data_IF_217664307711
#
_entry.id   IF_217664307711
#
_cell.length_a   1.000
_cell.length_b   1.000
_cell.length_c   1.000
_cell.angle_alpha   90.00
_cell.angle_beta   90.00
_cell.angle_gamma   90.00
#
_symmetry.space_group_name_H-M   'P 1'
#
loop_
_entity.id
_entity.type
_entity.pdbx_description
1 polymer ?
#
# COMPACT_ATOMS: atom_id res chain seq x y z
N UNK A 1 -1.53 35.25 -63.61
CA UNK A 1 -2.76 35.82 -63.08
C UNK A 1 -3.04 34.14 -62.53
N UNK A 2 -3.19 33.82 -61.59
CA UNK A 2 -3.44 32.29 -60.77
C UNK A 2 -4.70 32.22 -60.16
N UNK A 3 -5.55 31.74 -60.65
CA UNK A 3 -6.93 31.55 -60.01
C UNK A 3 -6.46 30.41 -59.11
N UNK A 4 -6.84 30.94 -57.66
CA UNK A 4 -6.70 29.94 -56.27
C UNK A 4 -7.90 29.60 -56.33
N UNK A 5 -7.85 28.06 -56.61
CA UNK A 5 -8.45 26.83 -55.88
C UNK A 5 -8.92 27.47 -54.19
N UNK A 6 -9.76 27.35 -53.85
CA UNK A 6 -10.03 27.47 -52.25
C UNK A 6 -10.39 26.24 -52.03
N UNK A 7 -9.30 25.76 -50.71
CA UNK A 7 -9.46 24.53 -50.06
C UNK A 7 -10.62 24.25 -49.70
N UNK A 8 -11.62 23.14 -49.71
CA UNK A 8 -12.92 22.86 -49.32
C UNK A 8 -13.11 22.78 -47.88
N UNK A 9 -14.12 22.90 -47.72
CA UNK A 9 -14.41 23.38 -45.99
C UNK A 9 -15.19 21.60 -45.00
N UNK A 10 -14.33 20.81 -45.41
CA UNK A 10 -14.50 19.30 -45.41
C UNK A 10 -12.67 18.57 -45.16
N UNK A 11 -12.36 18.67 -44.69
CA UNK A 11 -11.12 17.79 -44.24
C UNK A 11 -10.95 18.42 -42.61
N UNK A 12 -12.22 18.24 -41.91
CA UNK A 12 -12.66 17.70 -40.59
C UNK A 12 -12.95 16.43 -40.18
N UNK A 13 -11.70 15.30 -40.91
CA UNK A 13 -11.95 14.28 -40.40
C UNK A 13 -10.57 13.48 -39.66
N UNK A 14 -10.40 14.44 -38.24
CA UNK A 14 -9.58 13.35 -37.44
C UNK A 14 -10.32 12.78 -36.61
N UNK A 15 -10.50 11.50 -37.37
CA UNK A 15 -11.46 10.11 -36.09
C UNK A 15 -10.16 10.40 -35.14
N UNK A 16 -11.26 10.51 -33.86
CA UNK A 16 -10.53 10.40 -32.66
C UNK A 16 -10.27 9.22 -32.21
N UNK A 17 -8.63 9.23 -33.14
CA UNK A 17 -7.74 7.80 -32.55
C UNK A 17 -7.46 8.03 -31.08
N UNK A 18 -8.77 7.00 -30.07
CA UNK A 18 -8.54 6.99 -28.90
C UNK A 18 -6.82 6.08 -28.47
N UNK A 19 -5.69 6.76 -28.47
CA UNK A 19 -4.54 5.95 -28.57
C UNK A 19 -4.86 5.21 -27.23
N UNK A 20 -4.67 3.84 -27.81
CA UNK A 20 -4.34 2.77 -26.90
C UNK A 20 -3.47 2.98 -25.59
N UNK A 21 -3.63 2.99 -23.94
CA UNK A 21 -2.95 2.63 -23.15
C UNK A 21 -1.22 1.82 -23.30
N UNK A 22 -0.49 2.14 -23.19
CA UNK A 22 0.55 1.78 -23.41
C UNK A 22 1.02 0.92 -22.15
N UNK A 23 0.88 -0.24 -21.77
CA UNK A 23 1.96 -0.67 -20.49
C UNK A 23 2.79 -1.73 -20.54
N UNK A 24 3.85 -0.71 -20.07
CA UNK A 24 4.81 -1.43 -20.38
C UNK A 24 5.69 -1.77 -18.75
N UNK A 25 6.51 -3.04 -18.97
CA UNK A 25 6.92 -3.14 -17.37
C UNK A 25 7.98 -2.26 -17.45
N UNK A 26 8.36 -1.72 -15.94
CA UNK A 26 8.81 -0.95 -15.68
C UNK A 26 10.57 -1.67 -15.72
N UNK A 27 12.09 -0.79 -17.03
CA UNK A 27 13.21 -1.96 -17.07
C UNK A 27 13.34 -2.09 -15.25
N UNK A 28 14.33 -3.37 -15.52
CA UNK A 28 15.08 -4.20 -14.14
C UNK A 28 16.12 -2.86 -13.86
N UNK A 29 15.87 -2.62 -12.69
CA UNK A 29 17.06 -1.77 -11.95
C UNK A 29 18.48 -2.17 -12.30
N UNK A 30 19.13 -1.88 -12.31
CA UNK A 30 20.61 -2.82 -13.06
C UNK A 30 21.01 -3.69 -12.19
N UNK A 31 20.90 -3.27 -10.99
CA UNK A 31 21.23 -4.40 -9.52
C UNK A 31 20.13 -6.12 -10.02
N UNK A 32 19.02 -6.21 -10.43
CA UNK A 32 18.15 -7.27 -10.43
C UNK A 32 18.83 -8.71 -10.61
N UNK A 33 20.27 -8.91 -10.69
CA UNK A 33 20.62 -10.06 -11.25
C UNK A 33 20.60 -11.13 -10.30
N UNK A 34 20.50 -10.44 -8.77
CA UNK A 34 20.34 -11.23 -7.45
C UNK A 34 18.92 -11.25 -7.01
N UNK A 35 18.49 -11.11 -7.51
CA UNK A 35 16.61 -11.21 -6.82
C UNK A 35 15.62 -12.16 -7.52
N UNK A 36 15.19 -12.86 -7.36
CA UNK A 36 13.58 -13.31 -7.81
C UNK A 36 12.79 -12.19 -7.81
N UNK A 37 11.49 -12.09 -8.73
CA UNK A 37 11.25 -10.91 -8.82
C UNK A 37 9.74 -10.89 -7.85
N UNK A 38 9.96 -10.44 -6.54
CA UNK A 38 8.95 -10.70 -5.74
C UNK A 38 7.63 -9.58 -6.06
N UNK A 39 7.81 -8.90 -7.07
CA UNK A 39 7.14 -7.78 -7.14
C UNK A 39 7.24 -7.51 -8.96
N UNK A 40 6.35 -7.64 -10.20
CA UNK A 40 6.63 -6.69 -11.28
C UNK A 40 5.69 -5.42 -11.53
N UNK A 41 6.68 -4.30 -11.61
CA UNK A 41 6.23 -3.09 -11.72
C UNK A 41 5.97 -2.54 -13.22
N UNK A 42 4.30 -1.95 -13.52
CA UNK A 42 4.45 -2.26 -14.82
C UNK A 42 3.66 -0.74 -14.83
N UNK A 43 4.17 0.49 -15.80
CA UNK A 43 3.44 1.39 -16.06
C UNK A 43 2.60 1.90 -16.84
N UNK A 44 1.23 2.11 -17.17
CA UNK A 44 0.34 2.59 -18.42
C UNK A 44 0.13 4.10 -18.32
N UNK A 45 0.55 4.11 -19.23
CA UNK A 45 0.40 5.92 -19.71
C UNK A 45 -0.15 5.68 -21.02
N UNK A 46 -1.29 7.10 -21.39
CA UNK A 46 -1.42 7.30 -22.00
C UNK A 46 -0.68 8.91 -22.78
N UNK A 47 -0.36 9.00 -23.92
CA UNK A 47 0.18 10.25 -24.27
C UNK A 47 -0.54 11.69 -23.70
N UNK A 48 -1.96 11.75 -23.65
CA UNK A 48 -2.56 12.97 -23.27
C UNK A 48 -2.34 13.13 -21.42
N UNK A 49 -1.65 12.21 -21.21
CA UNK A 49 -1.60 12.49 -20.14
C UNK A 49 -2.43 11.89 -18.88
N UNK A 50 -3.29 11.80 -19.47
CA UNK A 50 -4.87 11.58 -18.79
C UNK A 50 -5.25 10.46 -17.93
N UNK A 51 -4.27 9.94 -17.80
CA UNK A 51 -3.47 8.03 -17.71
C UNK A 51 -1.98 8.02 -17.75
N UNK A 52 -2.02 7.76 -16.39
CA UNK A 52 -0.53 7.15 -15.51
C UNK A 52 -1.15 6.22 -14.42
N UNK A 53 -0.89 5.12 -14.44
CA UNK A 53 -1.12 4.13 -13.39
C UNK A 53 0.23 3.29 -13.50
N UNK A 54 0.35 3.18 -11.97
CA UNK A 54 1.13 2.40 -11.68
C UNK A 54 0.77 1.14 -11.06
N UNK A 55 1.06 -0.20 -11.75
CA UNK A 55 0.56 -1.49 -11.49
C UNK A 55 1.40 -1.98 -10.76
N UNK A 56 1.55 -2.85 -9.62
CA UNK A 56 2.23 -3.78 -8.75
C UNK A 56 1.90 -5.22 -8.81
N UNK A 57 2.41 -5.65 -9.54
CA UNK A 57 2.05 -7.10 -9.61
C UNK A 57 2.64 -8.21 -9.17
N UNK A 58 2.03 -9.35 -8.50
CA UNK A 58 2.48 -10.16 -7.71
C UNK A 58 2.34 -11.67 -8.57
N UNK A 59 3.15 -12.11 -8.76
CA UNK A 59 3.09 -13.31 -9.52
C UNK A 59 2.53 -14.51 -8.78
N UNK A 60 3.82 -14.92 -7.13
CA UNK A 60 3.20 -15.69 -6.33
C UNK A 60 1.78 -15.76 -6.02
N UNK A 61 1.09 -14.54 -5.28
CA UNK A 61 0.03 -14.35 -4.57
C UNK A 61 -1.31 -14.17 -6.02
N UNK A 62 -0.61 -13.94 -7.36
CA UNK A 62 -1.88 -14.26 -8.66
C UNK A 62 -2.63 -12.57 -8.14
N UNK A 63 -2.26 -11.72 -7.70
CA UNK A 63 -2.81 -10.28 -7.29
C UNK A 63 -2.15 -9.54 -8.28
N UNK A 64 -2.39 -8.28 -8.50
CA UNK A 64 -2.12 -6.83 -8.23
C UNK A 64 -2.76 -5.77 -7.84
N UNK A 65 -1.85 -4.66 -7.60
CA UNK A 65 -2.19 -3.53 -6.88
C UNK A 65 -2.29 -2.20 -7.60
N UNK A 66 -3.05 -1.69 -7.53
CA UNK A 66 -3.48 -0.25 -8.49
C UNK A 66 -2.19 0.72 -7.22
N UNK A 67 -1.57 1.56 -7.91
CA UNK A 67 -1.02 2.47 -7.36
C UNK A 67 -1.53 3.88 -8.13
N UNK A 68 -2.50 4.21 -8.24
CA UNK A 68 -2.79 5.58 -8.86
C UNK A 68 -3.91 6.49 -8.07
N UNK A 69 -2.82 7.66 -7.61
CA UNK A 69 -2.95 8.90 -7.01
C UNK A 69 -4.14 10.04 -7.78
N UNK A 70 -4.27 9.78 -8.50
CA UNK A 70 -5.39 10.61 -9.35
C UNK A 70 -6.61 9.84 -9.94
N UNK A 71 -8.19 10.93 -9.53
CA UNK A 71 -8.97 10.40 -9.64
C UNK A 71 -9.53 10.70 -11.64
N UNK A 72 -10.88 9.64 -11.88
CA UNK A 72 -11.44 9.86 -13.08
C UNK A 72 -11.12 8.25 -13.65
N UNK A 73 -11.66 8.89 -14.78
CA UNK A 73 -11.40 7.64 -15.89
C UNK A 73 -11.64 6.11 -15.59
N UNK A 74 -12.36 6.08 -14.41
CA UNK A 74 -12.85 4.62 -14.19
C UNK A 74 -13.20 3.26 -14.76
N UNK A 75 -13.90 3.68 -16.09
CA UNK A 75 -14.10 2.70 -16.63
C UNK A 75 -12.68 2.34 -17.41
N UNK A 76 -12.06 3.36 -18.53
CA UNK A 76 -11.15 2.96 -18.84
C UNK A 76 -9.91 2.32 -18.05
N UNK A 77 -9.58 2.84 -16.77
CA UNK A 77 -9.14 2.09 -15.98
C UNK A 77 -9.75 0.41 -16.06
N UNK A 78 -10.64 0.45 -15.29
CA UNK A 78 -11.00 -0.93 -15.43
C UNK A 78 -11.05 -2.05 -16.37
N UNK A 79 -10.98 -1.28 -17.80
CA UNK A 79 -10.42 -1.97 -19.10
C UNK A 79 -9.38 -2.75 -18.86
N UNK A 80 -8.02 -2.02 -18.70
CA UNK A 80 -6.90 -2.01 -18.20
C UNK A 80 -6.95 -3.71 -17.41
N UNK A 81 -7.60 -2.95 -16.40
CA UNK A 81 -7.54 -4.18 -15.14
C UNK A 81 -7.74 -5.46 -15.55
N UNK A 82 -8.68 -5.42 -16.49
CA UNK A 82 -9.46 -6.70 -16.66
C UNK A 82 -8.67 -7.44 -18.18
N UNK A 83 -8.11 -6.02 -18.93
CA UNK A 83 -7.01 -6.87 -19.45
C UNK A 83 -5.89 -7.04 -19.30
N UNK A 84 -5.24 -6.91 -17.86
CA UNK A 84 -3.54 -7.41 -17.41
C UNK A 84 -4.19 -8.74 -16.29
N UNK A 85 -5.61 -8.44 -15.49
CA UNK A 85 -5.71 -9.58 -15.08
C UNK A 85 -5.90 -10.98 -15.93
N UNK A 86 -6.40 -10.93 -17.01
CA UNK A 86 -6.49 -11.96 -18.39
C UNK A 86 -4.96 -12.12 -18.42
N UNK A 87 -4.52 -11.47 -19.00
CA UNK A 87 -2.89 -11.60 -19.63
C UNK A 87 -1.82 -12.30 -17.96
N UNK A 88 -1.93 -11.66 -17.25
CA UNK A 88 -1.03 -12.50 -15.94
C UNK A 88 -1.49 -13.16 -15.16
N UNK A 89 -3.19 -13.61 -15.71
CA UNK A 89 -3.76 -14.52 -14.90
C UNK A 89 -4.06 -14.35 -13.61
N UNK A 90 -4.09 -13.48 -13.30
CA UNK A 90 -4.59 -12.91 -11.79
C UNK A 90 -6.13 -13.64 -11.33
N UNK A 91 -5.86 -13.41 -10.07
CA UNK A 91 -7.33 -12.94 -9.75
C UNK A 91 -7.83 -12.50 -8.13
N UNK A 92 -7.06 -11.34 -8.33
CA UNK A 92 -7.46 -10.64 -7.44
C UNK A 92 -6.67 -9.32 -8.06
N UNK A 93 -7.37 -7.86 -8.06
CA UNK A 93 -7.29 -6.21 -8.40
C UNK A 93 -7.55 -6.07 -7.38
N UNK A 94 -6.38 -4.57 -6.85
CA UNK A 94 -7.09 -4.35 -5.51
C UNK A 94 -6.58 -2.82 -5.30
N UNK A 95 -6.59 -2.03 -4.79
CA UNK A 95 -6.46 -0.29 -4.35
C UNK A 95 -6.28 -0.27 -3.16
N UNK A 96 -6.05 0.79 -2.36
CA UNK A 96 -6.39 1.62 -1.26
C UNK A 96 -6.45 3.24 -1.66
N UNK A 97 -7.41 3.87 -1.13
CA UNK A 97 -8.10 5.07 -1.79
C UNK A 97 -8.39 5.67 -0.01
N UNK A 98 -8.74 6.86 -0.33
CA UNK A 98 -9.66 7.76 0.80
C UNK A 98 -10.96 7.04 0.90
N UNK A 99 -11.32 7.51 1.95
CA UNK A 99 -13.56 7.10 2.04
C UNK A 99 -13.71 7.53 1.11
N UNK A 100 -13.49 9.58 0.53
CA UNK A 100 -14.38 9.82 -0.61
C UNK A 100 -14.25 9.35 -2.18
N UNK A 101 -13.34 8.48 -2.12
CA UNK A 101 -13.18 7.94 -3.55
C UNK A 101 -13.73 6.37 -3.63
N UNK A 102 -14.36 6.02 -2.26
CA UNK A 102 -14.56 4.37 -2.21
C UNK A 102 -15.93 4.29 -3.46
N UNK A 103 -16.84 5.37 -3.06
CA UNK A 103 -17.87 4.91 -4.11
C UNK A 103 -17.58 4.85 -5.88
N UNK A 104 -16.99 6.06 -6.18
CA UNK A 104 -16.41 5.72 -7.58
C UNK A 104 -15.84 4.60 -8.04
N UNK A 105 -15.05 3.82 -6.93
CA UNK A 105 -14.45 2.63 -7.43
C UNK A 105 -16.01 1.41 -7.46
N UNK A 106 -16.14 1.51 -6.14
CA UNK A 106 -17.66 0.56 -6.43
C UNK A 106 -18.36 0.45 -7.03
N UNK A 107 -18.54 2.04 -8.11
CA UNK A 107 -19.27 2.15 -9.41
C UNK A 107 -19.02 1.02 -10.61
N UNK A 108 -17.66 0.80 -10.38
CA UNK A 108 -17.14 -0.30 -11.67
C UNK A 108 -16.64 -1.22 -10.80
N UNK A 109 -17.32 -1.62 -9.78
CA UNK A 109 -17.46 -3.14 -9.28
C UNK A 109 -16.39 -3.41 -8.67
N UNK A 110 -15.44 -2.64 -8.38
CA UNK A 110 -14.86 -3.09 -6.48
C UNK A 110 -15.73 -2.72 -5.67
N UNK A 111 -15.20 -3.50 -4.77
CA UNK A 111 -15.99 -4.07 -3.67
C UNK A 111 -14.77 -3.80 -2.17
N UNK A 112 -15.36 -2.80 -1.10
CA UNK A 112 -14.39 -2.83 0.21
C UNK A 112 -13.89 -3.90 0.79
N UNK A 113 -12.98 -4.20 1.27
CA UNK A 113 -12.47 -5.38 1.77
C UNK A 113 -12.18 -5.02 3.30
N UNK A 114 -11.17 -4.36 3.55
CA UNK A 114 -10.65 -3.65 5.09
C UNK A 114 -10.79 -2.29 5.00
N UNK A 115 -10.03 -1.70 6.55
CA UNK A 115 -9.71 -0.09 6.32
C UNK A 115 -8.59 -0.35 7.00
N UNK A 116 -7.86 0.37 6.56
CA UNK A 116 -6.60 0.87 7.29
C UNK A 116 -6.20 2.09 7.57
N UNK A 117 -6.34 2.54 8.80
CA UNK A 117 -6.91 3.37 9.96
C UNK A 117 -5.91 4.77 10.16
N UNK A 118 -5.72 5.56 10.02
CA UNK A 118 -4.34 6.57 9.61
C UNK A 118 -3.44 6.10 8.55
N UNK A 119 -4.06 5.60 7.62
CA UNK A 119 -2.71 5.22 6.82
C UNK A 119 -2.40 6.41 5.59
N UNK A 120 -2.91 7.48 5.61
CA UNK A 120 -2.94 8.29 4.80
C UNK A 120 -2.27 9.80 5.72
N UNK A 121 -1.76 9.35 7.13
CA UNK A 121 -1.71 10.10 8.28
C UNK A 121 -2.81 10.60 8.93
N UNK A 122 -3.90 11.53 8.38
CA UNK A 122 -5.00 12.54 8.66
C UNK A 122 -6.22 11.05 8.52
N UNK A 123 -5.83 10.09 7.60
CA UNK A 123 -6.99 9.71 6.40
C UNK A 123 -7.09 8.07 6.72
N UNK A 124 -8.61 7.24 6.71
CA UNK A 124 -8.08 5.97 6.34
C UNK A 124 -8.19 5.49 5.26
N UNK A 125 -7.26 4.29 4.86
CA UNK A 125 -7.45 3.95 3.45
C UNK A 125 -8.32 2.78 3.52
N UNK A 126 -9.50 2.52 1.80
CA UNK A 126 -10.34 2.00 2.13
C UNK A 126 -9.54 0.89 1.01
N UNK A 127 -9.64 -0.53 1.45
CA UNK A 127 -8.68 -1.80 0.71
C UNK A 127 -9.78 -1.63 -0.63
N UNK A 128 -10.30 -1.66 -1.79
CA UNK A 128 -10.87 -1.65 -2.38
C UNK A 128 -10.39 -3.05 -3.26
N UNK A 129 -11.03 -3.77 -3.95
CA UNK A 129 -10.78 -4.88 -4.69
C UNK A 129 -12.07 -5.23 -5.88
N UNK A 130 -11.35 -6.38 -6.87
CA UNK A 130 -12.54 -7.03 -7.65
C UNK A 130 -11.68 -8.32 -7.75
N UNK A 131 -12.33 -9.12 -7.70
CA UNK A 131 -11.69 -10.39 -7.68
C UNK A 131 -12.41 -11.09 -8.86
N UNK A 132 -11.81 -11.74 -9.43
CA UNK A 132 -11.74 -13.00 -10.68
C UNK A 132 -12.03 -14.25 -10.61
N UNK A 133 -12.53 -15.18 -11.50
CA UNK A 133 -12.72 -16.51 -11.11
C UNK A 133 -11.85 -17.02 -11.90
N UNK A 134 -12.22 -18.65 -12.39
CA UNK A 134 -10.74 -19.31 -12.87
C UNK A 134 -10.82 -18.88 -14.28
N UNK A 135 -11.90 -18.59 -15.13
CA UNK A 135 -11.89 -17.82 -16.46
C UNK A 135 -11.51 -16.32 -16.68
N UNK A 136 -11.16 -15.91 -15.61
CA UNK A 136 -10.75 -14.31 -15.45
C UNK A 136 -11.61 -13.06 -15.89
N UNK A 137 -12.74 -13.64 -15.61
CA UNK A 137 -13.99 -12.34 -15.28
C UNK A 137 -14.07 -12.14 -14.52
N UNK A 138 -14.20 -10.93 -14.01
CA UNK A 138 -14.85 -10.47 -12.70
C UNK A 138 -16.29 -10.46 -12.11
N UNK A 139 -16.05 -11.26 -10.87
CA UNK A 139 -16.86 -11.61 -9.83
C UNK A 139 -17.89 -10.14 -9.39
N UNK A 140 -19.07 -9.93 -9.87
CA UNK A 140 -19.76 -8.78 -9.88
C UNK A 140 -20.40 -8.65 -8.53
N UNK A 141 -20.77 -7.67 -8.02
CA UNK A 141 -20.97 -7.87 -6.64
C UNK A 141 -20.52 -8.01 -5.47
N UNK A 142 -19.18 -8.00 -5.58
CA UNK A 142 -17.71 -8.66 -4.73
C UNK A 142 -18.15 -9.65 -3.61
N UNK A 143 -17.19 -9.37 -2.43
CA UNK A 143 -17.47 -9.93 -1.73
C UNK A 143 -18.70 -10.74 -1.05
N UNK A 144 -19.87 -10.11 -1.16
CA UNK A 144 -21.37 -10.54 -0.54
C UNK A 144 -21.36 -11.84 -1.43
N UNK A 145 -20.96 -12.44 -3.02
CA UNK A 145 -21.24 -13.74 -3.50
C UNK A 145 -19.82 -14.66 -2.95
N UNK A 146 -19.41 -14.41 -2.63
CA UNK A 146 -17.49 -15.35 -2.06
C UNK A 146 -17.90 -14.99 -0.19
N UNK A 147 -19.05 -16.44 -0.33
CA UNK A 147 -18.70 -16.55 1.54
C UNK A 147 -17.41 -16.68 1.91
N UNK A 148 -17.01 -15.69 3.16
CA UNK A 148 -15.33 -15.59 3.16
C UNK A 148 -15.32 -17.49 4.15
N UNK A 149 -14.44 -17.63 3.52
CA UNK A 149 -13.79 -19.34 4.16
C UNK A 149 -14.27 -19.78 5.17
N UNK A 150 -13.99 -18.82 6.10
CA UNK A 150 -13.69 -19.32 7.40
C UNK A 150 -13.58 -17.40 8.56
N UNK A 151 -14.80 -17.66 9.38
CA UNK A 151 -14.89 -16.51 10.75
C UNK A 151 -13.97 -17.52 11.30
N UNK A 152 -12.92 -16.54 11.78
CA UNK A 152 -11.69 -17.02 12.92
C UNK A 152 -11.99 -16.64 14.52
N UNK A 153 -12.60 -17.16 15.17
CA UNK A 153 -12.17 -16.67 16.71
C UNK A 153 -10.86 -16.66 17.31
N UNK A 154 -10.12 -15.58 17.76
CA UNK A 154 -8.98 -15.46 18.51
C UNK A 154 -9.52 -15.85 19.70
N UNK A 155 -8.51 -16.41 20.92
CA UNK A 155 -8.43 -16.36 22.09
C UNK A 155 -8.13 -14.57 22.76
N UNK A 156 -8.67 -14.96 23.82
CA UNK A 156 -8.21 -13.67 24.45
C UNK A 156 -6.61 -13.06 24.38
N UNK A 157 -6.31 -11.64 24.17
CA UNK A 157 -5.12 -11.33 24.35
C UNK A 157 -4.32 -11.75 25.61
N UNK A 158 -3.17 -12.39 25.68
CA UNK A 158 -2.35 -12.59 26.88
C UNK A 158 -1.53 -11.12 26.88
N UNK A 159 -2.04 -10.60 28.31
CA UNK A 159 -1.11 -9.31 28.23
C UNK A 159 0.95 -10.02 28.31
N UNK A 160 1.22 -8.65 27.25
CA UNK A 160 3.05 -8.50 26.82
C UNK A 160 3.62 -8.80 27.90
N UNK A 161 3.99 -8.84 29.00
CA UNK A 161 5.21 -8.66 29.67
C UNK A 161 6.37 -7.81 29.39
N UNK A 162 7.37 -7.84 30.60
CA UNK A 162 8.76 -7.33 29.88
C UNK A 162 9.17 -8.01 29.30
N UNK A 163 10.37 -7.69 28.32
CA UNK A 163 11.07 -8.46 27.79
C UNK A 163 11.70 -9.86 28.57
N UNK A 164 11.20 -10.85 27.06
CA UNK A 164 11.82 -11.91 28.28
C UNK A 164 13.19 -12.93 29.13
N UNK A 165 13.26 -12.86 29.54
CA UNK A 165 14.77 -13.63 30.20
C UNK A 165 16.00 -14.22 29.16
N UNK A 166 17.26 -13.46 29.26
CA UNK A 166 18.15 -14.16 28.49
C UNK A 166 18.01 -13.89 26.32
N UNK A 167 17.24 -13.33 26.30
CA UNK A 167 17.02 -13.25 24.39
C UNK A 167 17.74 -11.79 24.02
N UNK A 168 18.67 -12.33 23.15
CA UNK A 168 19.81 -11.57 22.07
C UNK A 168 18.79 -10.90 21.21
N UNK A 169 18.37 -9.60 21.21
CA UNK A 169 17.56 -9.21 20.19
C UNK A 169 18.89 -8.16 19.32
N UNK A 170 18.50 -8.22 17.94
CA UNK A 170 19.54 -7.47 17.02
C UNK A 170 18.77 -6.59 16.20
N UNK A 171 18.71 -5.31 15.90
CA UNK A 171 17.83 -4.62 14.65
C UNK A 171 19.05 -4.59 13.66
N UNK A 172 18.55 -5.07 12.26
CA UNK A 172 19.16 -5.19 11.17
C UNK A 172 18.25 -4.10 10.42
N UNK A 173 19.08 -3.37 9.65
CA UNK A 173 18.89 -2.34 8.74
C UNK A 173 19.44 -2.17 7.32
N UNK A 174 20.53 -3.14 7.57
CA UNK A 174 21.33 -3.49 6.40
C UNK A 174 20.59 -4.24 5.12
N UNK A 175 21.09 -3.36 4.14
CA UNK A 175 20.15 -4.04 2.78
C UNK A 175 20.75 -5.48 2.43
N UNK A 176 21.73 -6.13 2.72
CA UNK A 176 22.81 -7.19 2.14
C UNK A 176 22.34 -8.02 3.18
N UNK A 177 22.45 -7.86 4.42
CA UNK A 177 21.81 -8.91 5.06
C UNK A 177 20.38 -8.89 5.71
N UNK A 178 19.46 -7.94 5.40
CA UNK A 178 18.39 -8.46 5.17
C UNK A 178 17.65 -9.15 3.93
N UNK A 179 18.07 -9.12 3.31
CA UNK A 179 18.39 -10.08 1.68
C UNK A 179 18.54 -11.04 1.57
N UNK A 180 19.59 -11.52 2.48
CA UNK A 180 20.23 -12.85 2.78
C UNK A 180 19.00 -13.47 3.87
N UNK A 181 18.67 -12.77 5.15
CA UNK A 181 17.34 -13.78 5.87
C UNK A 181 16.43 -13.85 4.45
N UNK A 182 15.90 -12.89 3.96
CA UNK A 182 14.54 -13.37 3.17
C UNK A 182 14.81 -15.15 2.36
N UNK A 183 15.74 -15.01 2.54
CA UNK A 183 16.53 -16.56 1.20
C UNK A 183 16.73 -17.64 2.51
N UNK A 184 16.40 -17.48 3.63
CA UNK A 184 16.75 -18.86 4.51
C UNK A 184 15.18 -19.65 4.35
N UNK A 185 15.42 -21.00 4.07
CA UNK A 185 14.42 -21.77 4.39
C UNK A 185 13.76 -21.45 5.43
N UNK A 186 13.91 -20.80 6.46
CA UNK A 186 12.90 -20.69 7.94
C UNK A 186 11.94 -19.38 7.95
N UNK A 187 12.55 -18.31 6.69
CA UNK A 187 11.73 -17.44 6.51
C UNK A 187 10.04 -18.00 5.68
N UNK A 188 9.16 -17.12 5.88
CA UNK A 188 7.95 -17.23 5.34
C UNK A 188 8.25 -17.10 4.03
N UNK A 189 7.36 -17.32 3.03
CA UNK A 189 7.44 -16.69 1.82
C UNK A 189 6.63 -15.96 1.51
N UNK A 190 5.33 -15.68 2.39
CA UNK A 190 4.63 -14.69 2.38
C UNK A 190 4.88 -13.52 2.27
N UNK A 191 6.04 -13.20 2.61
CA UNK A 191 6.61 -11.78 2.86
C UNK A 191 6.36 -11.34 1.41
N UNK A 192 5.81 -10.21 1.22
CA UNK A 192 5.43 -9.24 -0.43
C UNK A 192 5.49 -8.00 0.09
N UNK A 193 6.32 -7.26 -0.63
CA UNK A 193 6.90 -5.69 -0.39
C UNK A 193 5.69 -4.95 -1.27
N UNK A 194 5.27 -4.00 -0.04
CA UNK A 194 4.17 -3.34 -0.24
C UNK A 194 4.43 -1.59 -0.93
N UNK A 195 5.99 -1.42 -0.80
CA UNK A 195 5.93 -0.23 -1.47
C UNK A 195 6.16 0.12 -2.83
N UNK A 196 5.81 0.87 -3.71
CA UNK A 196 6.41 0.85 -5.08
C UNK A 196 8.00 1.32 -4.89
N UNK A 197 9.12 0.29 -5.87
CA UNK A 197 10.13 0.49 -5.82
C UNK A 197 10.55 -0.64 -4.37
N UNK A 198 10.19 -0.49 -3.64
CA UNK A 198 10.57 -1.62 -2.32
C UNK A 198 10.97 -2.92 -2.49
N UNK A 199 12.02 -3.86 -2.24
CA UNK A 199 12.23 -5.05 -2.78
C UNK A 199 12.81 -5.91 -1.54
N UNK A 200 13.04 -4.96 -0.12
CA UNK A 200 12.80 -5.96 1.06
C UNK A 200 12.50 -4.83 1.71
N UNK A 201 12.42 -5.40 3.03
CA UNK A 201 11.81 -4.21 4.55
C UNK A 201 12.84 -3.64 4.68
N UNK A 202 12.80 -2.52 5.05
CA UNK A 202 13.43 -1.48 5.97
C UNK A 202 14.53 -1.96 7.33
N UNK A 203 13.64 -2.71 7.97
CA UNK A 203 14.23 -3.08 9.34
C UNK A 203 13.76 -4.83 9.42
N UNK A 204 14.32 -5.03 10.36
CA UNK A 204 14.28 -6.57 10.79
C UNK A 204 14.73 -6.80 12.31
N UNK A 205 14.02 -7.26 13.08
CA UNK A 205 14.04 -7.44 14.62
C UNK A 205 14.31 -8.81 14.07
N UNK A 206 15.42 -9.48 14.79
CA UNK A 206 16.13 -10.82 14.86
C UNK A 206 16.44 -11.31 16.21
N UNK A 207 15.45 -12.33 16.99
CA UNK A 207 15.27 -12.96 18.58
C UNK A 207 15.92 -14.49 18.11
N UNK A 208 17.54 -14.85 19.02
CA UNK A 208 17.36 -15.89 18.35
C UNK A 208 17.32 -16.34 20.28
N UNK A 209 16.31 -18.27 20.22
CA UNK A 209 15.96 -18.92 20.80
C UNK A 209 16.77 -20.20 20.50
N UNK A 210 18.00 -20.61 21.56
CA UNK A 210 18.77 -21.71 21.41
C UNK A 210 19.33 -21.08 20.22
N UNK A 211 18.84 -22.57 19.10
CA UNK A 211 19.61 -22.77 17.44
C UNK A 211 18.54 -22.24 16.43
N UNK A 212 16.87 -21.66 17.16
CA UNK A 212 16.37 -21.11 15.67
C UNK A 212 16.29 -19.50 16.33
N UNK A 213 16.75 -18.93 14.69
CA UNK A 213 15.69 -17.30 14.69
C UNK A 213 14.68 -17.04 14.42
N UNK A 214 14.27 -16.12 15.35
CA UNK A 214 13.01 -15.59 15.02
C UNK A 214 13.21 -13.87 14.31
N UNK A 215 12.53 -13.72 13.28
CA UNK A 215 12.80 -12.68 12.50
C UNK A 215 10.86 -11.60 12.34
N UNK A 216 10.71 -10.51 12.67
CA UNK A 216 9.97 -9.90 12.44
C UNK A 216 10.54 -8.65 11.94
N UNK A 217 9.41 -7.86 10.77
CA UNK A 217 9.63 -7.00 9.87
C UNK A 217 9.07 -6.09 9.57
N UNK A 218 9.77 -4.85 9.15
CA UNK A 218 8.69 -3.55 8.67
C UNK A 218 9.44 -2.97 7.52
N UNK A 219 8.17 -2.56 7.09
CA UNK A 219 8.50 -1.83 5.33
C UNK A 219 7.88 -0.08 5.70
N UNK A 220 8.54 0.51 5.67
CA UNK A 220 8.12 2.00 6.42
C UNK A 220 7.93 2.61 4.72
N UNK A 221 6.90 4.02 4.90
CA UNK A 221 6.30 4.64 4.19
C UNK A 221 5.96 6.24 4.35
N UNK A 222 7.37 6.68 4.82
CA UNK A 222 7.57 8.32 5.42
C UNK A 222 6.43 9.22 4.79
N UNK A 223 6.35 9.17 3.65
CA UNK A 223 5.29 10.10 3.10
C UNK A 223 3.91 9.90 2.97
N UNK A 224 3.61 9.16 3.78
CA UNK A 224 2.28 8.36 4.48
C UNK A 224 1.95 8.19 5.68
N UNK A 225 3.54 8.43 6.79
CA UNK A 225 3.26 8.06 7.77
C UNK A 225 2.85 6.65 8.57
N UNK A 226 2.81 5.96 7.62
CA UNK A 226 2.64 4.68 8.12
C UNK A 226 3.98 3.35 7.42
N UNK A 227 3.63 1.88 7.98
CA UNK A 227 4.84 1.14 8.19
C UNK A 227 3.65 -0.20 7.81
N UNK A 228 4.47 -1.19 6.87
CA UNK A 228 3.51 -2.37 6.68
C UNK A 228 4.43 -3.48 7.71
N UNK A 229 4.09 -4.35 8.60
CA UNK A 229 4.51 -5.11 9.63
C UNK A 229 4.28 -7.29 9.15
N UNK A 230 5.42 -7.32 8.72
CA UNK A 230 5.66 -9.08 8.86
C UNK A 230 5.75 -9.78 9.73
N UNK A 231 5.83 -10.80 10.46
CA UNK A 231 6.06 -11.65 11.12
C UNK A 231 6.72 -12.92 10.02
N UNK A 232 8.09 -12.85 9.92
CA UNK A 232 9.12 -13.48 9.07
C UNK A 232 8.99 -14.78 9.57
N UNK A 233 8.44 -15.20 10.44
CA UNK A 233 8.79 -16.84 10.96
C UNK A 233 7.45 -17.27 11.83
N UNK A 234 7.49 -18.23 11.26
CA UNK A 234 5.85 -18.80 11.90
C UNK A 234 6.15 -19.35 13.10
N UNK A 235 5.29 -19.27 14.28
CA UNK A 235 5.61 -19.64 15.76
C UNK A 235 4.77 -21.08 15.48
N UNK A 236 5.88 -21.94 15.94
CA UNK A 236 6.08 -23.30 16.22
C UNK A 236 5.41 -24.03 17.90
N UNK A 237 5.42 -23.00 18.36
CA UNK A 237 4.85 -23.48 19.99
C UNK A 237 4.55 -22.02 20.85
N UNK A 238 3.67 -22.03 21.92
CA UNK A 238 2.67 -21.38 22.46
C UNK A 238 4.35 -20.44 23.19
N UNK A 239 5.27 -20.91 23.58
CA UNK A 239 6.49 -19.71 23.81
C UNK A 239 7.54 -19.10 22.40
N UNK A 240 7.19 -19.56 21.67
CA UNK A 240 7.75 -19.05 20.43
C UNK A 240 6.72 -18.06 20.40
N UNK A 241 5.17 -17.80 20.18
CA UNK A 241 3.97 -16.86 19.77
C UNK A 241 3.87 -15.81 20.46
N UNK A 242 4.46 -16.06 22.44
CA UNK A 242 4.86 -15.04 23.41
C UNK A 242 5.91 -14.24 22.74
N UNK A 243 7.00 -14.87 22.24
CA UNK A 243 8.24 -14.13 21.97
C UNK A 243 7.99 -13.21 20.44
N UNK A 244 6.98 -13.70 19.39
CA UNK A 244 6.89 -12.80 18.37
C UNK A 244 6.23 -11.44 18.80
N UNK A 245 5.10 -12.07 20.08
CA UNK A 245 3.77 -11.10 20.21
C UNK A 245 4.86 -9.85 21.21
N UNK A 246 6.01 -10.28 21.61
CA UNK A 246 6.76 -9.15 22.07
C UNK A 246 7.82 -8.19 21.59
N UNK A 247 8.30 -9.72 19.75
CA UNK A 247 9.36 -8.87 19.09
C UNK A 247 8.34 -7.44 18.53
N UNK A 248 6.77 -8.06 17.82
CA UNK A 248 6.10 -7.32 17.18
C UNK A 248 5.88 -5.84 17.89
N UNK A 249 5.30 -5.85 19.13
CA UNK A 249 5.68 -4.70 20.24
C UNK A 249 6.55 -3.95 20.26
N UNK A 250 7.68 -4.82 20.34
CA UNK A 250 9.09 -4.06 20.54
C UNK A 250 9.59 -3.02 19.23
N UNK A 251 8.85 -3.52 17.86
CA UNK A 251 8.91 -2.83 16.64
C UNK A 251 8.67 -1.83 16.55
N UNK A 252 7.16 -2.29 16.63
CA UNK A 252 5.93 -1.32 16.79
C UNK A 252 6.48 -0.08 17.73
N UNK A 253 6.82 -0.25 19.30
CA UNK A 253 7.51 0.91 20.01
C UNK A 253 8.99 1.73 19.09
N UNK A 254 10.09 1.01 18.26
CA UNK A 254 10.59 1.42 18.07
C UNK A 254 10.66 2.24 16.58
N UNK A 255 9.38 1.75 15.73
CA UNK A 255 9.04 2.76 14.86
C UNK A 255 8.29 3.93 15.20
N UNK A 256 7.47 4.13 16.42
CA UNK A 256 7.12 5.24 17.09
C UNK A 256 8.59 5.97 17.81
N UNK A 257 9.94 5.76 17.99
CA UNK A 257 10.65 6.44 18.68
C UNK A 257 11.47 6.88 17.79
N UNK A 258 11.54 6.18 16.57
CA UNK A 258 12.53 6.22 15.23
C UNK A 258 12.21 7.11 14.20
N UNK A 259 10.93 6.91 13.83
CA UNK A 259 10.20 7.30 12.69
C UNK A 259 9.15 7.71 12.78
N UNK A 260 8.42 8.83 12.14
CA UNK A 260 7.06 9.86 12.26
C UNK A 260 6.06 8.90 11.86
N UNK A 261 6.00 7.45 12.53
CA UNK A 261 5.17 6.41 11.97
C UNK A 261 3.76 6.27 12.95
N UNK A 262 2.82 6.58 12.76
CA UNK A 262 1.36 7.24 13.26
C UNK A 262 0.85 5.81 13.09
N UNK A 263 1.12 4.76 12.04
CA UNK A 263 -0.56 3.53 11.90
C UNK A 263 0.51 2.37 11.48
N UNK A 264 0.56 1.57 11.73
CA UNK A 264 1.03 0.24 11.21
C UNK A 264 0.55 -1.09 10.99
N UNK A 265 0.17 -1.27 9.85
CA UNK A 265 -0.63 -2.35 9.46
C UNK A 265 0.01 -4.10 9.00
N UNK A 266 -0.50 -5.25 8.77
CA UNK A 266 -0.07 -6.19 8.47
C UNK A 266 -0.81 -6.85 8.23
N UNK A 267 -0.81 -8.11 7.10
CA UNK A 267 -1.43 -9.05 6.58
C UNK A 267 -1.13 -10.74 6.64
N UNK A 268 -1.89 -11.49 7.39
CA UNK A 268 -1.81 -12.49 7.71
C UNK A 268 -3.09 -13.51 6.86
N UNK A 269 -2.36 -14.81 6.47
CA UNK A 269 -3.54 -15.67 5.88
C UNK A 269 -4.13 -15.98 7.06
N UNK A 270 -5.79 -16.28 6.55
CA UNK A 270 -6.20 -17.03 7.73
C UNK A 270 -6.55 -18.17 8.53
N UNK A 271 -5.57 -18.68 7.46
CA UNK A 271 -5.78 -19.92 8.05
C UNK A 271 -4.08 -20.23 9.21
N UNK A 272 -3.54 -19.23 9.22
CA UNK A 272 -1.92 -18.99 9.85
C UNK A 272 -2.89 -18.72 11.47
N UNK A 273 -3.75 -18.83 12.15
CA UNK A 273 -4.15 -18.64 12.92
C UNK A 273 -2.99 -18.21 14.42
N UNK A 274 -1.68 -18.65 14.52
CA UNK A 274 -1.22 -18.54 14.81
C UNK A 274 -0.26 -17.14 15.10
N UNK A 275 -0.25 -16.65 14.00
CA UNK A 275 0.51 -15.37 13.62
C UNK A 275 -0.65 -14.38 13.88
N UNK A 276 -1.80 -15.07 13.78
CA UNK A 276 -3.32 -13.83 13.94
C UNK A 276 -3.30 -13.50 15.60
N UNK A 277 -3.09 -14.74 16.45
CA UNK A 277 -3.31 -14.58 17.47
C UNK A 277 -2.00 -13.99 18.09
N UNK A 278 -0.25 -13.81 17.76
CA UNK A 278 0.51 -13.33 17.49
C UNK A 278 0.22 -11.63 17.46
N UNK A 279 0.13 -10.78 16.57
CA UNK A 279 -0.93 -10.01 16.43
C UNK A 279 -1.75 -9.31 17.40
N UNK A 280 -2.84 -10.06 17.96
CA UNK A 280 -3.83 -9.88 18.58
C UNK A 280 -3.50 -9.73 20.39
N UNK A 281 -2.24 -10.90 20.63
CA UNK A 281 -1.24 -10.28 22.00
C UNK A 281 -0.54 -9.15 21.76
N UNK A 282 -0.20 -9.06 20.46
CA UNK A 282 0.61 -7.09 20.79
C UNK A 282 -0.79 -6.35 20.69
N UNK A 283 -1.88 -6.30 20.40
CA UNK A 283 -2.89 -5.35 20.81
C UNK A 283 -3.08 -4.71 19.38
N UNK A 284 -3.09 -5.34 18.16
CA UNK A 284 -3.17 -5.09 16.77
C UNK A 284 -4.74 -5.26 17.02
N UNK A 285 -5.86 -4.83 16.00
CA UNK A 285 -7.50 -4.85 15.84
C UNK A 285 -7.45 -5.85 14.20
N UNK A 286 -8.03 -6.57 14.00
CA UNK A 286 -8.60 -6.87 12.68
C UNK A 286 -9.81 -6.06 12.28
N UNK A 287 -9.38 -5.80 11.28
CA UNK A 287 -9.83 -4.58 10.18
C UNK A 287 -10.84 -4.93 9.13
N UNK A 288 -10.80 -6.42 8.38
CA UNK A 288 -11.34 -6.62 7.27
C UNK A 288 -10.66 -8.13 6.91
N UNK A 289 -11.51 -8.60 5.83
CA UNK A 289 -10.70 -9.98 5.14
C UNK A 289 -10.89 -9.77 3.83
N UNK A 290 -9.79 -9.95 3.13
CA UNK A 290 -9.24 -9.94 2.29
C UNK A 290 -9.29 -11.57 1.57
N UNK A 291 -10.03 -11.20 0.49
CA UNK A 291 -11.06 -12.66 -0.67
C UNK A 291 -9.36 -12.68 -1.07
N UNK A 292 -9.04 -14.06 -1.36
CA UNK A 292 -8.42 -14.75 -1.92
C UNK A 292 -6.83 -14.16 -2.78
N UNK A 293 -6.43 -13.61 -1.13
CA UNK A 293 -5.61 -12.30 -1.31
C UNK A 293 -3.70 -12.96 -1.42
N UNK A 294 -3.74 -14.15 -0.17
CA UNK A 294 -2.62 -15.07 -0.59
C UNK A 294 -2.58 -16.12 -1.24
N UNK A 295 -1.72 -16.51 -1.63
CA UNK A 295 -1.29 -18.00 -1.90
C UNK A 295 -0.48 -18.68 -1.23
N UNK A 296 -1.17 -19.96 -0.69
CA UNK A 296 -0.22 -20.54 0.33
C UNK A 296 1.10 -21.53 -0.72
N UNK A 297 2.07 -22.34 -0.16
CA UNK A 297 2.77 -22.81 -0.94
C UNK A 297 2.94 -24.21 -1.85
N UNK A 298 1.43 -24.66 -1.30
CA UNK A 298 0.55 -25.60 -2.04
C UNK A 298 -0.02 -24.91 -3.04
N UNK A 299 -0.08 -24.06 -3.61
CA UNK A 299 -0.47 -23.06 -4.81
C UNK A 299 -2.16 -22.98 -4.40
N UNK A 300 -2.65 -22.69 -2.96
CA UNK A 300 -4.04 -22.50 -2.48
C UNK A 300 -4.45 -20.71 -2.39
N UNK A 301 -5.10 -20.40 -3.24
CA UNK A 301 -5.29 -19.19 -3.04
C UNK A 301 -6.08 -19.51 -1.73
N UNK A 302 -5.99 -18.16 -1.12
CA UNK A 302 -6.56 -17.95 0.64
C UNK A 302 -7.11 -17.26 1.07
N UNK A 303 -7.66 -16.48 1.61
CA UNK A 303 -8.52 -15.05 2.17
C UNK A 303 -7.19 -14.94 3.42
N UNK A 304 -7.06 -13.47 3.27
CA UNK A 304 -5.92 -13.05 4.40
C UNK A 304 -6.96 -11.77 5.41
N UNK A 305 -6.23 -11.97 6.71
CA UNK A 305 -6.64 -11.12 7.43
C UNK A 305 -5.78 -9.96 7.77
N UNK A 306 -6.56 -8.59 7.52
CA UNK A 306 -6.32 -7.23 7.80
C UNK A 306 -5.92 -6.83 9.15
N UNK A 307 -4.59 -6.20 9.30
CA UNK A 307 -4.37 -5.94 10.81
C UNK A 307 -3.89 -4.21 11.18
N UNK A 308 -4.24 -3.77 11.81
CA UNK A 308 -3.86 -2.58 12.44
C UNK A 308 -3.50 -2.13 13.48
N UNK A 309 -2.36 -1.17 13.98
CA UNK A 309 -2.26 -1.31 15.39
C UNK A 309 -2.10 0.86 15.01
N UNK A 310 -2.11 1.53 16.21
CA UNK A 310 -2.01 3.14 16.04
C UNK A 310 -1.31 3.50 17.01
N UNK A 311 -0.10 3.69 16.62
CA UNK A 311 0.88 4.51 17.23
C UNK A 311 0.62 5.40 18.08
N UNK A 312 0.74 5.70 19.21
CA UNK A 312 -0.39 7.30 20.22
C UNK A 312 1.01 8.21 19.91
N UNK A 313 0.41 9.44 19.37
CA UNK A 313 1.66 10.77 19.38
C UNK A 313 2.64 10.83 20.79
N UNK A 314 3.40 10.37 20.25
CA UNK A 314 4.80 11.10 21.71
C UNK A 314 4.90 12.15 21.64
N UNK A 315 4.56 12.99 22.97
CA UNK A 315 4.90 13.98 23.36
C UNK A 315 6.68 14.17 22.93
N UNK A 316 6.49 15.01 21.69
CA UNK A 316 8.30 15.31 21.05
C UNK A 316 9.10 15.34 21.97
N UNK A 317 9.83 14.37 22.06
CA UNK A 317 11.20 14.54 22.83
C UNK A 317 12.46 14.67 21.72
N UNK A 318 12.48 15.71 21.23
CA UNK A 318 13.33 16.22 20.46
C UNK A 318 15.22 15.61 20.61
N UNK A 319 15.05 14.52 19.39
CA UNK A 319 16.69 13.70 19.31
C UNK A 319 16.98 15.08 19.32
N UNK A 320 18.24 15.26 20.21
CA UNK A 320 19.16 15.98 19.55
C UNK A 320 20.27 14.92 18.66
N UNK A 321 20.03 15.41 17.40
CA UNK A 321 21.03 14.85 16.53
C UNK A 321 22.39 15.62 16.87
N UNK A 322 23.25 14.36 17.58
CA UNK A 322 24.54 14.95 17.42
C UNK A 322 25.25 15.39 16.03
N UNK A 323 25.33 16.53 15.61
CA UNK A 323 25.86 16.79 14.58
C UNK A 323 27.19 16.38 14.90
N UNK A 324 28.14 15.64 14.04
CA UNK A 324 29.58 15.80 14.14
C UNK A 324 30.47 17.09 13.29
N UNK A 325 31.22 18.14 13.92
CA UNK A 325 31.34 18.89 13.54
C UNK A 325 32.53 18.97 12.39
N UNK A 326 33.00 17.81 12.20
CA UNK A 326 34.47 17.53 11.36
C UNK A 326 34.30 17.34 9.66
N UNK A 327 32.85 17.50 9.39
CA UNK A 327 33.04 17.48 7.40
C UNK A 327 33.07 19.09 7.65
N UNK A 328 33.94 18.98 6.54
CA UNK A 328 34.24 20.75 5.78
C UNK A 328 32.78 20.86 5.05
N UNK A 329 32.42 21.87 5.56
CA UNK A 329 31.40 22.81 5.06
C UNK A 329 31.56 23.35 3.46
N UNK A 330 30.69 23.14 2.61
CA UNK A 330 30.63 23.70 1.53
C UNK A 330 29.94 24.80 1.00
N UNK A 331 30.57 25.86 1.04
CA UNK A 331 29.38 27.06 0.83
C UNK A 331 28.48 26.76 0.29
N UNK A 332 26.96 26.73 0.27
CA UNK A 332 26.25 27.15 -0.62
C UNK A 332 25.54 29.10 -0.42
N UNK A 333 25.71 29.10 -1.93
CA UNK A 333 25.31 30.32 -1.57
C UNK A 333 23.43 31.16 -0.86
N UNK A 334 24.00 32.21 -0.13
CA UNK A 334 22.53 31.92 0.12
C UNK A 334 22.09 33.61 -0.45
N UNK A 335 20.64 33.02 -0.86
CA UNK A 335 19.95 33.85 -1.71
C UNK A 335 19.13 34.49 -0.53
N UNK A 336 19.16 35.90 -0.66
CA UNK A 336 18.46 37.32 -0.01
C UNK A 336 16.91 36.74 0.48
N UNK A 337 16.09 36.86 1.39
CA UNK A 337 14.51 36.41 1.77
C UNK A 337 14.03 37.54 0.44
N UNK A 338 13.19 37.21 -0.06
CA UNK A 338 11.87 37.69 -0.93
C UNK A 338 10.68 38.06 0.30
N UNK A 339 10.89 39.42 0.72
CA UNK A 339 9.55 39.68 1.48
C UNK A 339 9.11 40.81 0.23
N UNK A 340 7.73 41.11 0.48
CA UNK A 340 6.52 41.58 -0.14
C UNK A 340 6.03 40.65 -1.30
N UNK A 341 5.13 39.69 -1.31
CA UNK A 341 3.59 39.77 -1.79
C UNK A 341 2.78 39.95 -1.41
N UNK A 342 1.95 41.45 -2.12
CA UNK A 342 0.74 42.22 -1.42
C UNK A 342 -0.09 41.40 -2.44
N UNK A 343 -1.06 40.79 -1.66
CA UNK A 343 -2.46 40.16 -2.52
C UNK A 343 -3.55 41.37 -2.36
N UNK A 344 -3.75 41.87 -3.37
CA UNK A 344 -4.75 42.75 -3.45
C UNK A 344 -5.85 42.15 -3.02
N UNK A 345 -6.88 41.99 -2.00
CA UNK A 345 -8.34 41.73 -1.87
C UNK A 345 -9.40 42.45 -3.11
N UNK A 346 -9.74 41.99 -4.41
CA UNK A 346 -10.88 41.94 -5.04
C UNK A 346 -12.00 41.66 -4.64
N UNK A 347 -13.05 42.29 -3.56
CA UNK A 347 -14.46 41.79 -3.15
C UNK A 347 -15.16 41.62 -4.33
N UNK A 348 -15.56 40.43 -5.28
CA UNK A 348 -16.66 40.95 -5.93
C UNK A 348 -17.96 41.16 -5.31
N UNK A 349 -18.73 42.13 -5.11
CA UNK A 349 -20.08 42.23 -4.71
C UNK A 349 -20.99 41.55 -5.61
N UNK A 350 -21.66 40.56 -4.88
CA UNK A 350 -22.45 39.59 -5.62
C UNK A 350 -23.97 40.49 -5.28
N UNK A 351 -24.46 40.81 -6.68
CA UNK A 351 -26.03 41.49 -6.33
C UNK A 351 -27.12 40.83 -6.62
N UNK A 352 -28.03 40.55 -5.57
CA UNK A 352 -29.48 40.31 -5.41
C UNK A 352 -30.02 40.75 -6.00
N UNK A 353 -30.60 40.30 -7.14
CA UNK A 353 -31.73 40.50 -8.02
C UNK A 353 -33.09 39.98 -7.22
N UNK A 354 -33.73 40.79 -6.62
CA UNK A 354 -34.81 40.53 -6.30
C UNK A 354 -35.55 41.04 -7.43
N UNK A 355 -36.69 39.84 -7.48
CA UNK A 355 -38.23 40.11 -8.68
C UNK A 355 -39.29 39.98 -7.86
N UNK A 356 -39.77 40.82 -7.33
CA UNK A 356 -41.09 41.02 -6.65
C UNK A 356 -42.09 41.01 -8.18
N UNK A 357 -43.00 40.35 -7.81
CA UNK A 357 -44.42 40.56 -8.33
C UNK A 357 -45.04 41.12 -9.66
N UNK A 358 -45.76 40.18 -10.64
CA UNK A 358 -46.98 41.20 -11.04
C UNK A 358 -47.80 40.04 -11.31
N UNK A 359 -48.85 40.50 -10.59
CA UNK A 359 -50.27 39.82 -10.86
C UNK A 359 -50.67 40.37 -11.99
N UNK A 360 -51.46 39.80 -12.86
CA UNK A 360 -52.37 40.44 -13.67
C UNK A 360 -53.30 38.64 -14.63
N UNK A 361 -55.04 39.00 -13.67
CA UNK A 361 -55.96 38.52 -14.16
C UNK A 361 -56.08 36.97 -15.18
#
# INVERSE_FOLDING_TARGET
>A
MDKKTSPSLFDIEHPNVQETPTIRPCPPCSDMSHYPRALDEYICRRSDRKLNLSLLVTPHHKHMRIVDYRLGQYKLKCNIFDEMAAREKLKKVYTLVEKQDSNSWRTVGFSKEAIIPGYFRNADAYVMSRVYDHDGRPITGGIAKLVHEKQIEFAEPEPIGKKPAGLKEIFIDDPEAINAILHLPEVTPLYHPFGKGVMHPHFILEVRIGRRNLWVAAEINDAFGHAKLDILTLPRSIKERRYLAWMVTKLVEELGETSDISSVFSITMVEDISCGQVLVDAGFKDSGQLTRHMQSEEGRLSDALMWFFRIAPKANKARKMAFDPELPMIPVPIKKPLTDFDFDDDEEEVQEHHDEDEDED
#
